data_IF_383288864928
#
_entry.id   IF_383288864928
#
_cell.length_a   1.000
_cell.length_b   1.000
_cell.length_c   1.000
_cell.angle_alpha   90.00
_cell.angle_beta   90.00
_cell.angle_gamma   90.00
#
_symmetry.space_group_name_H-M   'P 1'
#
loop_
_entity.id
_entity.type
_entity.pdbx_description
1 polymer ?
#
# COMPACT_ATOMS: atom_id res chain seq x y z
N UNK A 1 -17.15 -4.29 3.86
CA UNK A 1 -17.19 -4.47 2.18
C UNK A 1 -15.68 -4.56 2.35
N UNK A 2 -15.39 -5.33 0.90
CA UNK A 2 -14.18 -4.93 0.64
C UNK A 2 -13.79 -4.11 -0.37
N UNK A 3 -12.46 -3.33 0.14
CA UNK A 3 -12.40 -1.88 -0.45
C UNK A 3 -11.04 -2.11 -1.36
N UNK A 4 -10.41 -2.15 -2.64
CA UNK A 4 -9.44 -2.02 -3.06
C UNK A 4 -9.17 -1.08 -3.72
N UNK A 5 -7.36 -0.77 -3.82
CA UNK A 5 -6.80 0.50 -4.24
C UNK A 5 -5.75 0.45 -5.51
N UNK A 6 -5.80 1.13 -6.49
CA UNK A 6 -4.73 0.88 -7.36
C UNK A 6 -3.55 0.90 -6.82
N UNK A 7 -2.38 0.26 -7.18
CA UNK A 7 -1.32 0.62 -7.13
C UNK A 7 -0.50 1.80 -7.31
N UNK A 8 -1.18 2.40 -8.52
CA UNK A 8 -0.68 3.64 -8.99
C UNK A 8 -1.54 4.72 -8.02
N UNK A 9 -2.43 4.83 -7.01
CA UNK A 9 -3.08 5.66 -6.02
C UNK A 9 -2.56 5.70 -4.56
N UNK A 10 -1.57 4.30 -4.67
CA UNK A 10 -0.87 4.20 -3.14
C UNK A 10 -0.20 4.98 -2.36
N UNK A 11 0.72 5.81 -3.23
CA UNK A 11 1.89 6.40 -2.90
C UNK A 11 1.33 8.43 -2.75
N UNK A 12 1.38 8.58 -1.98
CA UNK A 12 1.47 9.98 -1.63
C UNK A 12 2.35 10.79 -2.34
N UNK A 13 2.11 12.42 -3.16
CA UNK A 13 2.90 13.25 -3.78
C UNK A 13 2.80 14.70 -3.56
N UNK A 14 3.81 15.30 -3.18
CA UNK A 14 3.47 16.90 -3.04
C UNK A 14 1.98 17.71 -3.14
N UNK A 15 1.64 17.00 -4.61
CA UNK A 15 0.97 17.23 -5.58
C UNK A 15 -0.49 16.79 -5.79
N UNK A 16 -0.30 15.73 -4.52
CA UNK A 16 -1.24 14.61 -4.42
C UNK A 16 -1.39 13.53 -3.48
N UNK A 17 -2.17 13.89 -2.69
CA UNK A 17 -2.59 13.33 -1.04
C UNK A 17 -2.70 11.95 -2.00
N UNK A 18 -2.24 10.36 -1.54
CA UNK A 18 -1.85 9.34 -1.76
C UNK A 18 -3.13 8.65 -0.46
N UNK A 19 -3.23 7.26 -0.80
CA UNK A 19 -3.68 6.42 0.74
C UNK A 19 -2.61 6.29 1.61
N UNK A 20 -1.21 6.07 0.80
CA UNK A 20 0.35 5.58 2.49
C UNK A 20 0.67 7.14 2.48
N UNK A 21 1.12 7.33 3.39
CA UNK A 21 1.76 8.84 4.09
C UNK A 21 3.20 8.85 3.47
N UNK A 22 3.73 7.37 2.29
CA UNK A 22 4.89 7.88 1.99
C UNK A 22 4.84 7.77 -0.04
N UNK A 23 5.80 7.79 -0.69
CA UNK A 23 6.10 8.10 -1.62
C UNK A 23 5.72 6.42 -2.30
N UNK A 24 5.22 6.80 -3.89
CA UNK A 24 4.85 5.69 -4.53
C UNK A 24 6.12 4.20 -4.72
N UNK A 25 7.26 5.11 -4.77
CA UNK A 25 8.40 4.27 -5.07
C UNK A 25 8.95 3.30 -3.42
N UNK A 26 8.57 4.15 -2.60
CA UNK A 26 8.40 3.71 -0.90
C UNK A 26 7.63 2.30 -1.01
N UNK A 27 5.91 2.45 -1.35
CA UNK A 27 5.31 1.60 -1.68
C UNK A 27 5.97 0.13 -2.89
N UNK A 28 6.10 0.46 -3.78
CA UNK A 28 6.66 -0.49 -4.26
C UNK A 28 8.28 -1.06 -3.88
N UNK A 29 8.86 -0.37 -2.78
CA UNK A 29 9.91 -1.05 -2.11
C UNK A 29 9.54 -1.98 -0.59
N UNK A 30 8.01 -1.41 -0.59
CA UNK A 30 7.67 -2.38 0.83
C UNK A 30 6.65 -3.69 0.08
N UNK A 31 5.82 -3.57 -1.15
CA UNK A 31 5.40 -4.63 -2.07
C UNK A 31 6.42 -5.55 -2.29
N UNK A 32 8.05 -5.52 -2.57
CA UNK A 32 9.15 -6.07 -2.89
C UNK A 32 9.83 -6.71 -1.66
N UNK A 33 10.18 -6.28 -1.00
CA UNK A 33 10.86 -6.26 0.27
C UNK A 33 10.24 -7.05 1.74
N UNK A 34 9.06 -6.26 1.79
CA UNK A 34 8.30 -6.91 3.01
C UNK A 34 7.33 -7.59 2.62
N UNK A 35 7.45 -8.93 3.20
CA UNK A 35 6.80 -10.03 3.45
C UNK A 35 5.31 -9.75 3.86
N UNK A 36 5.17 -9.05 4.81
CA UNK A 36 3.87 -8.55 5.73
C UNK A 36 2.91 -7.71 4.58
N UNK A 37 3.80 -6.69 3.32
CA UNK A 37 2.95 -5.91 2.92
C UNK A 37 1.78 -6.84 1.90
N UNK A 38 0.47 -6.21 2.03
CA UNK A 38 -0.53 -6.70 1.08
C UNK A 38 0.27 -6.89 0.28
N UNK A 39 -0.12 -8.38 -0.45
CA UNK A 39 0.10 -9.00 -2.08
C UNK A 39 -0.79 -7.91 -3.23
N UNK A 40 -0.01 -7.33 -4.01
CA UNK A 40 -0.88 -6.49 -5.11
C UNK A 40 -1.60 -8.05 -6.13
N UNK A 41 -2.58 -7.80 -6.39
CA UNK A 41 -3.60 -8.45 -7.57
C UNK A 41 -3.73 -8.22 -8.87
N UNK A 42 -3.52 -8.16 -9.90
CA UNK A 42 -3.78 -7.43 -11.24
C UNK A 42 -6.10 -8.29 -11.12
N UNK A 43 -6.17 -7.38 -11.44
CA UNK A 43 -7.75 -6.84 -11.92
C UNK A 43 -7.81 -7.04 -13.30
N UNK A 44 -7.18 -6.61 -13.86
CA UNK A 44 -6.75 -6.35 -15.63
C UNK A 44 -5.05 -6.06 -16.29
N UNK A 45 -5.32 -6.07 -17.61
CA UNK A 45 -3.88 -6.17 -18.06
C UNK A 45 -2.81 -5.02 -17.51
N UNK A 46 -3.55 -4.40 -17.64
CA UNK A 46 -2.99 -2.60 -16.66
C UNK A 46 -3.48 -2.32 -15.14
N UNK A 47 -4.38 -2.83 -14.66
CA UNK A 47 -4.89 -2.57 -13.26
C UNK A 47 -4.11 -3.36 -12.20
N UNK A 48 -3.03 -3.04 -11.63
CA UNK A 48 -3.03 -3.74 -10.55
C UNK A 48 -3.59 -2.75 -8.93
N UNK A 49 -4.47 -3.41 -8.49
CA UNK A 49 -4.92 -3.26 -7.33
C UNK A 49 -4.25 -4.02 -5.78
N UNK A 50 -4.47 -3.50 -4.62
CA UNK A 50 -4.34 -3.78 -3.39
C UNK A 50 -5.95 -3.76 -2.31
N UNK A 51 -5.36 -4.23 -1.72
CA UNK A 51 -6.53 -4.82 -0.45
C UNK A 51 -6.10 -3.31 0.61
N UNK A 52 -7.42 -2.57 0.41
CA UNK A 52 -7.11 -1.23 1.22
C UNK A 52 -7.35 -2.05 3.06
N UNK A 53 -8.06 -2.69 3.14
CA UNK A 53 -8.61 -3.47 4.71
C UNK A 53 -6.80 -4.04 5.25
N UNK A 54 -6.59 -5.02 4.79
CA UNK A 54 -5.01 -5.85 4.50
C UNK A 54 -4.11 -4.69 4.33
N UNK A 55 -3.81 -3.48 3.80
CA UNK A 55 -3.31 -2.64 3.99
C UNK A 55 -3.11 -1.38 5.20
N UNK A 56 -4.72 -1.42 5.53
CA UNK A 56 -4.78 -0.66 7.05
C UNK A 56 -3.97 -1.33 8.07
N UNK A 57 -4.34 -2.89 8.09
CA UNK A 57 -3.87 -3.72 9.20
C UNK A 57 -2.59 -3.79 9.28
N UNK A 58 -1.93 -4.12 8.22
CA UNK A 58 -0.68 -3.54 7.76
C UNK A 58 0.29 -2.72 8.95
N UNK A 59 -0.56 -1.10 8.25
CA UNK A 59 0.18 0.55 8.56
C UNK A 59 -0.46 0.41 10.07
N UNK A 60 -1.69 -0.47 10.88
CA UNK A 60 -1.13 -0.44 11.85
C UNK A 60 -0.76 -1.15 12.57
N UNK A 61 0.15 -2.05 12.21
CA UNK A 61 1.31 -3.10 12.71
C UNK A 61 2.81 -2.11 12.86
N UNK A 62 2.79 -1.59 11.53
CA UNK A 62 4.07 -0.98 11.47
C UNK A 62 3.55 0.89 12.48
N UNK A 63 2.63 0.95 12.55
CA UNK A 63 2.56 1.92 13.85
C UNK A 63 3.17 1.58 15.16
N UNK A 64 2.74 0.66 15.16
CA UNK A 64 2.65 -0.44 16.66
C UNK A 64 4.03 -0.55 16.84
N UNK A 65 5.08 -1.32 15.79
CA UNK A 65 6.42 -1.98 15.69
C UNK A 65 7.88 -0.99 15.41
N UNK A 66 7.58 0.14 15.67
CA UNK A 66 8.61 1.56 15.49
C UNK A 66 8.77 1.98 16.84
N UNK A 67 8.64 1.41 17.97
CA UNK A 67 9.12 1.80 19.41
C UNK A 67 9.22 0.40 20.49
N UNK A 68 10.25 0.06 19.79
CA UNK A 68 11.02 -1.27 20.54
C UNK A 68 12.62 -1.09 20.43
#
# INVERSE_FOLDING_TARGET
MARFIRVSRLGSSPNRPGYLPFSQATAWRAINNDPTFPKPFALSARVTVVDADALDSWLETKRRGDHA
#
